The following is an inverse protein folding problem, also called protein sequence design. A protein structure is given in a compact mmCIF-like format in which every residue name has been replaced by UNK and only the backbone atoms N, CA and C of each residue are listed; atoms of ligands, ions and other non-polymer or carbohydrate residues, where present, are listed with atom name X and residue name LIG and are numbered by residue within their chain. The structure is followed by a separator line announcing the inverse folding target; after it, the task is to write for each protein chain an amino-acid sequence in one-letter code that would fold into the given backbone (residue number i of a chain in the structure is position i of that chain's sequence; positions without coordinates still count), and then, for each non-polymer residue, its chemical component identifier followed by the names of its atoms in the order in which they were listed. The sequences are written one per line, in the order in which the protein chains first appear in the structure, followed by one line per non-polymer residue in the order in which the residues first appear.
data_IF_494920018453
#
_entry.id   IF_494920018453
#
_cell.length_a   1.000
_cell.length_b   1.000
_cell.length_c   1.000
_cell.angle_alpha   90.00
_cell.angle_beta   90.00
_cell.angle_gamma   90.00
#
_symmetry.space_group_name_H-M   'P 1'
#
loop_
_entity.id
_entity.type
_entity.pdbx_description
1 polymer ?
#
# COMPACT_ATOMS: atom_id res chain seq x y z
N UNK A 1 8.19 -9.78 16.92
CA UNK A 1 7.04 -9.32 17.25
C UNK A 1 6.51 -8.24 17.44
N UNK A 2 6.16 -7.18 17.41
CA UNK A 2 6.06 -5.60 18.40
C UNK A 2 4.77 -5.36 19.31
N UNK A 3 5.31 -4.85 20.43
CA UNK A 3 4.12 -5.27 21.66
C UNK A 3 2.43 -5.55 21.55
N UNK A 4 2.60 -4.55 20.68
CA UNK A 4 0.90 -4.61 19.90
C UNK A 4 0.50 -5.70 18.92
N UNK A 5 1.23 -6.93 19.21
CA UNK A 5 0.97 -8.07 18.06
C UNK A 5 1.11 -8.24 16.66
N UNK A 6 1.02 -6.50 16.00
CA UNK A 6 1.88 -6.65 14.53
C UNK A 6 3.12 -6.91 14.17
N UNK A 7 3.26 -7.53 13.14
CA UNK A 7 4.39 -7.44 12.31
C UNK A 7 5.49 -6.16 12.45
N UNK A 8 6.66 -5.95 12.62
CA UNK A 8 7.61 -5.15 12.12
C UNK A 8 8.93 -5.38 11.26
N UNK A 9 9.43 -4.49 11.01
CA UNK A 9 10.35 -4.45 9.63
C UNK A 9 11.82 -5.80 10.22
N UNK A 10 12.00 -5.41 11.26
CA UNK A 10 12.95 -6.64 12.12
C UNK A 10 13.11 -6.97 13.09
N UNK A 11 14.05 -8.02 13.55
CA UNK A 11 13.80 -8.08 15.34
C UNK A 11 14.17 -6.63 15.98
N UNK A 12 14.98 -5.74 15.56
CA UNK A 12 16.00 -4.90 16.02
C UNK A 12 15.63 -3.61 15.95
N UNK A 13 14.12 -3.36 14.60
CA UNK A 13 13.75 -2.31 14.09
C UNK A 13 12.34 -2.76 14.44
N UNK A 14 11.62 -1.63 15.47
CA UNK A 14 9.93 -2.22 15.53
C UNK A 14 9.00 -0.83 14.72
N UNK A 15 9.85 -0.62 13.79
CA UNK A 15 8.31 0.03 12.92
C UNK A 15 8.07 -0.95 11.81
N UNK A 16 7.14 0.03 11.09
CA UNK A 16 6.09 -0.68 10.21
C UNK A 16 6.75 -0.27 8.82
N UNK A 17 6.77 -1.54 7.98
CA UNK A 17 6.91 -1.46 6.23
C UNK A 17 5.99 -1.97 5.71
N UNK A 18 5.56 -0.94 4.68
CA UNK A 18 4.06 -1.67 3.59
C UNK A 18 4.34 -3.03 3.19
N UNK A 19 5.54 -3.32 3.07
CA UNK A 19 5.54 -4.64 2.09
C UNK A 19 5.56 -5.52 3.55
N UNK A 20 4.89 -5.47 4.54
CA UNK A 20 4.46 -6.51 5.83
C UNK A 20 2.89 -6.76 5.33
N UNK A 21 2.19 -5.94 4.29
CA UNK A 21 0.87 -6.41 3.71
C UNK A 21 1.21 -7.62 3.10
N UNK A 22 2.16 -7.81 2.33
CA UNK A 22 2.67 -9.12 1.14
C UNK A 22 2.30 -10.23 1.69
N UNK A 23 2.28 -10.50 3.13
CA UNK A 23 1.73 -12.08 3.81
C UNK A 23 0.37 -12.50 3.32
N UNK A 24 -0.24 -11.08 3.65
CA UNK A 24 -1.98 -11.28 3.17
C UNK A 24 -2.40 -11.32 1.61
N UNK A 25 -1.51 -10.76 1.28
CA UNK A 25 -1.97 -10.46 0.01
C UNK A 25 -1.71 -12.23 -1.10
N UNK A 26 -0.45 -11.82 -0.65
CA UNK A 26 -0.20 -13.78 -1.43
C UNK A 26 -0.27 -14.66 -0.77
N UNK A 27 -1.79 -14.74 0.41
CA UNK A 27 -2.50 -16.04 1.00
C UNK A 27 -1.21 -16.91 2.05
N UNK A 28 0.17 -16.10 2.22
CA UNK A 28 0.76 -16.98 3.76
C UNK A 28 -0.13 -16.63 4.63
N UNK A 29 -1.23 -15.95 5.04
CA UNK A 29 -1.97 -15.78 6.02
C UNK A 29 -3.00 -15.26 5.71
N UNK A 30 -4.20 -15.98 6.53
CA UNK A 30 -5.48 -15.49 6.86
C UNK A 30 -5.96 -14.05 6.51
N UNK A 31 -6.57 -13.24 6.39
CA UNK A 31 -6.97 -11.60 6.52
C UNK A 31 -7.64 -11.61 8.03
N UNK A 32 -8.47 -12.66 8.42
CA UNK A 32 -8.68 -12.49 9.43
C UNK A 32 -7.33 -12.68 10.81
N UNK A 33 -6.36 -13.27 10.27
CA UNK A 33 -5.11 -13.59 11.54
C UNK A 33 -5.32 -11.93 12.74
N UNK A 34 -5.22 -11.65 13.71
CA UNK A 34 -4.98 -11.04 14.10
C UNK A 34 -3.92 -10.13 14.53
N UNK A 35 -3.06 -10.55 14.08
CA UNK A 35 -1.63 -9.77 13.95
C UNK A 35 -1.88 -9.28 11.97
N UNK A 36 -1.99 -10.13 11.28
CA UNK A 36 -2.29 -9.14 10.30
C UNK A 36 -3.44 -8.17 10.01
N UNK A 37 -4.32 -8.32 11.01
CA UNK A 37 -5.49 -7.18 11.19
C UNK A 37 -4.41 -6.08 11.57
N UNK A 38 -3.70 -6.32 12.52
CA UNK A 38 -2.95 -5.35 13.64
C UNK A 38 -1.97 -4.75 13.19
N UNK A 39 -1.17 -5.22 11.65
CA UNK A 39 -0.15 -4.70 10.52
C UNK A 39 -1.06 -3.73 9.78
N UNK A 40 -2.11 -4.00 9.21
CA UNK A 40 -2.83 -3.37 7.84
C UNK A 40 -3.40 -2.31 8.74
N UNK A 41 -4.09 -2.02 10.15
CA UNK A 41 -4.20 -0.86 10.63
C UNK A 41 -2.80 0.16 11.51
N UNK A 42 -1.79 -0.41 11.47
CA UNK A 42 -0.88 0.22 11.31
C UNK A 42 -0.05 0.76 10.00
N UNK A 43 -0.27 0.11 9.61
CA UNK A 43 0.58 0.73 8.28
C UNK A 43 -0.45 2.05 7.64
N UNK A 44 -1.67 1.50 7.74
CA UNK A 44 -2.84 2.69 7.73
C UNK A 44 -2.60 3.85 8.10
N UNK A 45 -2.09 3.72 9.53
CA UNK A 45 -2.45 4.81 10.78
C UNK A 45 -1.40 5.65 10.61
N UNK A 46 0.21 4.48 10.52
CA UNK A 46 1.54 5.42 10.46
C UNK A 46 2.23 5.54 8.99
N UNK A 47 1.46 4.83 7.71
CA UNK A 47 2.10 5.29 6.51
C UNK A 47 1.45 5.81 5.55
N UNK A 48 0.16 5.93 5.64
CA UNK A 48 -0.75 6.60 5.21
C UNK A 48 -0.80 8.20 5.14
N UNK A 49 -1.26 8.48 3.93
CA UNK A 49 -1.63 10.16 4.15
C UNK A 49 -2.63 10.66 2.68
N UNK A 50 -3.37 11.21 2.80
CA UNK A 50 -3.92 11.41 1.44
C UNK A 50 -4.75 10.83 0.48
N UNK A 51 -4.98 9.49 0.58
CA UNK A 51 -4.77 8.24 0.08
C UNK A 51 -3.47 7.82 -0.75
N UNK A 52 -2.64 7.86 -0.50
CA UNK A 52 -1.36 7.42 -0.73
C UNK A 52 -0.46 6.82 0.29
N UNK A 53 0.59 6.08 0.55
CA UNK A 53 1.31 5.07 1.19
C UNK A 53 2.25 5.22 0.84
N UNK A 54 3.23 5.56 2.10
CA UNK A 54 4.91 5.75 1.81
C UNK A 54 5.24 4.19 1.99
N UNK A 55 6.22 3.95 1.78
CA UNK A 55 7.42 2.46 1.76
C UNK A 55 7.44 2.24 3.47
N UNK A 56 7.72 3.21 4.12
CA UNK A 56 8.65 3.11 5.54
C UNK A 56 8.82 4.71 6.05
N UNK A 57 8.36 4.64 7.71
CA UNK A 57 8.62 5.79 8.09
C UNK A 57 10.99 5.93 8.06
N UNK A 58 11.44 6.96 7.54
CA UNK A 58 12.96 6.90 7.78
C UNK A 58 13.45 7.32 8.56
N UNK A 59 12.89 8.65 9.47
CA UNK A 59 13.16 8.80 10.61
C UNK A 59 12.09 9.42 11.72
N UNK A 60 12.10 10.73 12.34
CA UNK A 60 11.05 11.06 12.97
C UNK A 60 10.72 12.63 12.15
N UNK A 61 10.79 12.68 11.51
CA UNK A 61 10.42 13.65 10.08
C UNK A 61 8.71 13.47 9.43
N UNK A 62 7.95 14.33 9.38
CA UNK A 62 7.00 14.26 8.95
C UNK A 62 7.13 13.46 7.09
N UNK A 63 6.51 12.28 6.77
CA UNK A 63 6.49 11.43 5.81
C UNK A 63 7.12 11.83 4.64
N UNK A 64 6.49 12.88 3.99
CA UNK A 64 6.54 13.57 2.86
C UNK A 64 8.03 14.51 3.08
N UNK A 65 9.30 14.18 3.86
CA UNK A 65 10.02 15.04 3.80
C UNK A 65 11.56 14.25 3.59
N UNK A 66 10.87 13.12 3.88
CA UNK A 66 12.18 11.93 3.66
C UNK A 66 12.26 11.82 2.04
N UNK A 67 10.72 10.90 1.57
CA UNK A 67 10.37 10.40 0.29
C UNK A 67 9.14 10.94 -0.28
N UNK A 68 8.47 10.14 -1.30
CA UNK A 68 7.31 10.68 -1.71
C UNK A 68 7.06 9.37 -1.65
N UNK A 69 5.79 9.03 -1.45
CA UNK A 69 4.81 8.49 -1.55
C UNK A 69 4.61 7.08 -2.56
N UNK A 70 4.95 6.02 -2.45
CA UNK A 70 5.10 5.13 -3.13
C UNK A 70 3.87 4.31 -3.81
N UNK A 71 3.56 4.50 -5.00
CA UNK A 71 2.44 4.13 -5.83
C UNK A 71 2.02 2.58 -5.54
N UNK A 72 3.08 1.93 -5.58
CA UNK A 72 2.82 0.41 -5.79
C UNK A 72 2.42 0.16 -4.25
N UNK A 73 2.95 0.72 -3.28
CA UNK A 73 2.40 0.19 -1.69
C UNK A 73 0.91 0.89 -1.43
N UNK A 74 0.17 1.90 -2.08
CA UNK A 74 -1.15 1.96 -2.67
C UNK A 74 -2.15 1.26 -2.73
N UNK A 75 -1.38 0.61 -4.00
CA UNK A 75 -2.28 -0.65 -5.19
C UNK A 75 -1.78 -2.07 -3.75
N UNK A 76 -0.82 -2.00 -2.97
CA UNK A 76 -1.11 -3.39 -1.70
C UNK A 76 -2.07 -2.88 -0.91
N UNK A 77 -2.21 -1.51 -0.74
CA UNK A 77 -3.49 -1.65 0.29
C UNK A 77 -4.76 -1.63 -0.43
N UNK A 78 -5.15 -1.66 -1.78
CA UNK A 78 -6.47 -2.05 -2.37
C UNK A 78 -6.24 -3.32 -2.42
N UNK A 79 -5.55 -4.25 -2.36
CA UNK A 79 -5.76 -5.28 -2.83
C UNK A 79 -5.77 -6.24 -1.11
N UNK A 80 -5.39 -5.90 -0.16
CA UNK A 80 -5.70 -5.93 1.78
C UNK A 80 -6.75 -5.87 1.55
N UNK A 81 -7.33 -4.78 1.32
CA UNK A 81 -8.60 -4.45 1.58
C UNK A 81 -9.36 -5.46 0.69
N UNK A 82 -9.86 -5.69 -0.36
CA UNK A 82 -10.00 -6.74 -1.36
C UNK A 82 -10.27 -7.63 -0.78
N UNK A 83 -8.90 -8.20 -0.50
CA UNK A 83 -8.76 -9.70 0.25
C UNK A 83 -9.74 -9.57 1.39
N UNK A 84 -9.69 -8.69 2.49
CA UNK A 84 -10.53 -8.78 3.42
C UNK A 84 -12.11 -8.45 3.31
N UNK A 85 -12.78 -8.28 2.03
CA UNK A 85 -14.11 -8.34 1.48
C UNK A 85 -14.39 -6.62 1.59
N UNK A 86 -13.78 -6.01 1.57
CA UNK A 86 -13.71 -4.55 1.97
C UNK A 86 -13.61 -3.47 0.21
N UNK A 87 -14.64 -4.25 -0.41
CA UNK A 87 -14.71 -3.40 -1.99
C UNK A 87 -14.64 -2.36 -2.01
N UNK A 88 -15.23 -1.73 -1.50
CA UNK A 88 -15.78 0.15 -1.46
C UNK A 88 -14.15 0.79 -1.27
N UNK A 89 -13.77 0.41 0.20
CA UNK A 89 -12.41 1.00 0.09
C UNK A 89 -11.03 0.17 -0.47
N UNK A 90 -11.47 -0.79 -1.47
CA UNK A 90 -10.31 -1.44 -2.13
C UNK A 90 -9.93 -0.48 -3.44
N UNK A 91 -11.56 -0.31 -3.92
CA UNK A 91 -11.88 0.57 -4.86
C UNK A 91 -11.23 1.99 -4.58
N UNK A 92 -11.75 2.73 -3.77
CA UNK A 92 -11.21 3.91 -3.04
C UNK A 92 -9.58 3.89 -3.23
N UNK A 93 -9.02 3.11 -2.67
CA UNK A 93 -7.33 2.87 -2.64
C UNK A 93 -7.03 2.74 -4.03
N UNK A 94 -7.74 1.79 -4.96
CA UNK A 94 -6.95 1.77 -6.46
C UNK A 94 -7.42 2.86 -7.45
N UNK A 95 -8.48 3.68 -7.08
CA UNK A 95 -8.59 5.03 -7.98
C UNK A 95 -7.89 6.11 -7.62
N UNK A 96 -7.50 6.37 -6.56
CA UNK A 96 -6.91 7.54 -5.95
C UNK A 96 -5.17 6.96 -6.44
N UNK A 97 -4.74 5.52 -6.13
CA UNK A 97 -3.49 5.72 -6.80
C UNK A 97 -3.63 5.68 -8.31
N UNK A 98 -4.51 5.34 -8.95
CA UNK A 98 -4.38 5.27 -10.49
C UNK A 98 -4.31 6.67 -11.10
N UNK A 99 -4.98 7.52 -10.26
CA UNK A 99 -5.69 8.96 -10.42
C UNK A 99 -4.20 9.70 -10.87
N UNK A 100 -2.62 8.65 -10.38
CA UNK A 100 -1.65 9.82 -9.96
C UNK A 100 -0.95 9.21 -10.66
N UNK A 101 -0.75 8.90 -12.10
CA UNK A 101 -0.54 8.58 -13.59
C UNK A 101 -0.19 10.08 -14.39
N UNK A 102 0.55 10.36 -15.04
CA UNK A 102 0.86 11.32 -15.74
C UNK A 102 -0.26 11.44 -16.90
N UNK A 103 -0.15 12.16 -18.20
CA UNK A 103 -0.75 12.20 -18.90
C UNK A 103 -0.74 11.57 -20.26
N UNK A 104 0.60 10.20 -20.38
CA UNK A 104 0.79 9.47 -21.04
C UNK A 104 0.06 8.42 -20.45
N UNK A 105 -0.36 8.55 -19.34
CA UNK A 105 -0.98 6.77 -18.56
C UNK A 105 0.51 6.42 -17.89
N UNK A 106 1.39 6.93 -17.38
CA UNK A 106 2.44 6.15 -17.16
C UNK A 106 2.62 6.78 -15.46
N UNK A 107 2.84 5.38 -14.64
CA UNK A 107 3.37 5.96 -13.04
C UNK A 107 5.11 5.67 -13.10
N UNK A 108 5.01 6.72 -12.17
CA UNK A 108 6.68 7.06 -11.61
C UNK A 108 6.62 5.71 -10.33
N UNK A 109 7.50 6.07 -9.81
CA UNK A 109 8.01 5.02 -8.52
C UNK A 109 7.19 6.00 -6.97
N UNK A 110 7.24 7.16 -6.79
CA UNK A 110 6.61 7.65 -6.43
C UNK A 110 5.62 9.03 -6.44
N UNK A 111 4.91 9.51 -5.75
CA UNK A 111 4.12 10.39 -5.83
C UNK A 111 4.16 11.37 -4.62
N UNK A 112 4.79 12.48 -5.11
CA UNK A 112 4.57 14.01 -4.13
C UNK A 112 3.51 14.49 -3.41
N UNK A 113 2.93 14.12 -2.38
CA UNK A 113 1.53 14.10 -1.86
C UNK A 113 1.42 15.52 -1.85
N UNK A 114 1.91 16.64 -1.45
CA UNK A 114 2.28 18.00 -1.05
C UNK A 114 1.94 18.86 -2.57
N UNK A 115 2.80 18.27 -3.31
CA UNK A 115 3.34 19.21 -4.63
C UNK A 115 2.27 18.59 -5.45
N UNK A 116 1.67 17.74 -5.47
CA UNK A 116 0.81 16.57 -6.57
C UNK A 116 1.67 16.53 -7.22
N UNK A 117 2.91 16.00 -7.69
CA UNK A 117 3.40 15.74 -8.58
C UNK A 117 4.34 14.51 -8.50
N UNK A 118 4.64 13.68 -9.85
CA UNK A 118 5.66 12.36 -10.11
C UNK A 118 6.65 12.98 -9.60
N UNK A 119 7.49 11.73 -8.89
CA UNK A 119 8.95 11.65 -8.62
C UNK A 119 9.14 10.13 -8.84
N UNK A 120 10.58 10.12 -8.61
CA UNK A 120 11.35 9.08 -8.94
C UNK A 120 11.24 8.37 -10.35
N UNK A 121 11.79 7.22 -10.51
CA UNK A 121 12.14 6.61 -11.91
C UNK A 121 10.80 6.44 -12.77
N UNK A 122 10.64 6.93 -14.23
CA UNK A 122 9.55 6.93 -15.24
C UNK A 122 10.24 6.11 -16.38
N UNK A 123 8.91 5.20 -17.29
CA UNK A 123 8.08 4.65 -16.42
C UNK A 123 8.87 3.77 -15.11
N UNK A 124 7.68 3.22 -14.49
CA UNK A 124 8.13 2.45 -12.98
C UNK A 124 8.09 0.87 -13.17
N UNK A 125 8.04 -0.12 -13.86
CA UNK A 125 7.60 -1.02 -14.71
C UNK A 125 6.99 -2.31 -13.49
N UNK A 126 7.07 -2.22 -11.85
CA UNK A 126 6.60 -2.80 -10.85
C UNK A 126 5.04 -2.18 -10.21
N UNK A 127 5.33 -1.11 -10.62
CA UNK A 127 4.19 -0.34 -10.08
C UNK A 127 3.03 -0.14 -11.53
N UNK A 128 3.33 -0.21 -12.97
CA UNK A 128 2.92 -1.05 -13.47
C UNK A 128 1.99 -2.41 -13.56
N UNK A 129 2.62 -3.05 -13.01
CA UNK A 129 2.54 -4.67 -12.75
C UNK A 129 1.36 -4.13 -11.67
N UNK A 130 1.66 -3.45 -10.55
CA UNK A 130 0.77 -3.70 -8.94
C UNK A 130 -0.25 -2.92 -9.89
N UNK A 131 -0.41 -2.29 -10.35
CA UNK A 131 -1.89 -1.48 -10.99
C UNK A 131 -2.49 -2.78 -11.87
N UNK A 132 -1.97 -3.13 -12.87
CA UNK A 132 -2.81 -4.53 -13.42
C UNK A 132 -3.21 -5.38 -13.00
N UNK A 133 -2.26 -6.34 -11.70
CA UNK A 133 -2.81 -6.68 -10.80
C UNK A 133 -3.73 -6.59 -9.88
N UNK A 134 -3.36 -5.43 -9.23
CA UNK A 134 -4.99 -5.02 -8.72
C UNK A 134 -6.23 -4.84 -9.24
N UNK A 135 -6.17 -4.41 -11.00
CA UNK A 135 -7.43 -4.30 -11.79
C UNK A 135 -7.70 -5.40 -11.78
N UNK A 136 -7.29 -6.48 -12.23
CA UNK A 136 -8.09 -7.90 -12.31
C UNK A 136 -8.51 -8.30 -11.20
N UNK A 137 -7.43 -8.07 -10.35
CA UNK A 137 -8.35 -8.50 -8.62
C UNK A 137 -9.24 -8.30 -8.43
N UNK A 138 -9.34 -6.55 -8.50
CA UNK A 138 -11.43 -5.94 -8.32
C UNK A 138 -12.27 -6.32 -9.15
N UNK A 139 -11.94 -6.97 -10.34
CA UNK A 139 -12.77 -7.18 -11.51
C UNK A 139 -13.47 -8.54 -11.37
N UNK A 140 -12.73 -9.23 -10.59
CA UNK A 140 -13.15 -10.76 -10.64
C UNK A 140 -13.98 -11.04 -9.08
N UNK A 141 -15.38 -11.54 -9.93
CA UNK A 141 -16.65 -11.54 -8.59
C UNK A 141 -16.28 -11.90 -6.95
N UNK A 142 -16.43 -11.15 -5.93
CA UNK A 142 -16.12 -12.06 -4.96
C UNK A 142 -16.38 -12.84 -4.68
N UNK A 143 -15.27 -14.39 -4.63
CA UNK A 143 -15.42 -15.33 -4.26
C UNK A 143 -16.91 -15.81 -3.28
N UNK A 144 -17.89 -16.25 -3.85
CA UNK A 144 -18.80 -17.13 -3.10
C UNK A 144 -18.53 -18.19 -2.18
N UNK A 145 -18.67 -17.87 -0.94
CA UNK A 145 -18.34 -18.82 0.05
C UNK A 145 -18.73 -20.45 0.09
#
# INVERSE_FOLDING_TARGET
MHPTGRWQRSPADPRVDAALLLPVIRGALPPDDPRARATVAAVREELAEDGYVYRFRHDARPLHKAEGAFLLCGFWLAQVAQVCGQDVEAAHWFERNRAACGPAGLFTEEYDVHQRQLRGNLPQAFVHAGMLETAVRLSEPARAD
#
